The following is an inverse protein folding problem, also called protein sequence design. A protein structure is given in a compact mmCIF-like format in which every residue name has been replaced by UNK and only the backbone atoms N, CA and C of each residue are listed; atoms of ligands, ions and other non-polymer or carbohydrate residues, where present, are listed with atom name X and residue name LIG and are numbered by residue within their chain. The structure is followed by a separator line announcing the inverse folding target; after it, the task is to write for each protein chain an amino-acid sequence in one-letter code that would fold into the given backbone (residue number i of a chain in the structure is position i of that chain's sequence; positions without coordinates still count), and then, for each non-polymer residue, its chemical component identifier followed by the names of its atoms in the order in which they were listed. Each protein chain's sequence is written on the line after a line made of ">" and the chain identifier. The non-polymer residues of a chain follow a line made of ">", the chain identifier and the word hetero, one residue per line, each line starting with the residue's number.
data_IF_363985477278
#
_entry.id   IF_363985477278
#
_cell.length_a   1.000
_cell.length_b   1.000
_cell.length_c   1.000
_cell.angle_alpha   90.00
_cell.angle_beta   90.00
_cell.angle_gamma   90.00
#
_symmetry.space_group_name_H-M   'P 1'
#
loop_
_entity.id
_entity.type
_entity.pdbx_description
1 polymer ?
#
# COMPACT_ATOMS: atom_id res chain seq x y z
N UNK A 1 29.68 -16.03 -26.15
CA UNK A 1 28.67 -15.90 -25.53
C UNK A 1 29.28 -15.80 -24.07
N UNK A 2 29.07 -14.84 -23.05
CA UNK A 2 30.29 -14.87 -21.74
C UNK A 2 29.72 -16.10 -20.99
N UNK A 3 30.09 -16.95 -20.15
CA UNK A 3 29.39 -18.60 -20.06
C UNK A 3 28.68 -17.81 -18.92
N UNK A 4 28.78 -16.46 -18.24
CA UNK A 4 28.56 -16.12 -16.69
C UNK A 4 28.22 -15.22 -16.67
N UNK A 5 26.78 -15.05 -15.71
CA UNK A 5 25.77 -14.20 -15.70
C UNK A 5 26.66 -12.96 -15.00
N UNK A 6 26.41 -11.60 -15.10
CA UNK A 6 27.34 -11.08 -14.70
C UNK A 6 26.14 -10.14 -12.92
N UNK A 7 26.66 -10.49 -11.89
CA UNK A 7 25.57 -9.80 -10.87
C UNK A 7 25.99 -8.69 -10.22
N UNK A 8 25.84 -7.72 -9.89
CA UNK A 8 25.92 -6.47 -8.94
C UNK A 8 25.22 -6.69 -8.40
N UNK A 9 25.69 -6.72 -6.82
CA UNK A 9 25.69 -6.62 -5.74
C UNK A 9 25.39 -5.14 -5.19
N UNK A 10 24.41 -4.59 -5.08
CA UNK A 10 24.45 -3.27 -4.73
C UNK A 10 24.02 -2.84 -3.16
N UNK A 11 24.34 -1.83 -2.82
CA UNK A 11 23.43 -1.16 -1.66
C UNK A 11 22.27 -0.41 -2.08
N UNK A 12 20.85 -1.23 -1.19
CA UNK A 12 19.80 -0.57 -1.02
C UNK A 12 19.94 0.66 -0.35
N UNK A 13 20.35 1.99 -1.25
CA UNK A 13 20.03 3.42 -0.45
C UNK A 13 18.78 4.34 -0.04
N UNK A 14 18.06 4.63 1.09
CA UNK A 14 17.34 5.44 0.92
C UNK A 14 17.29 6.70 -0.23
N UNK A 15 18.05 6.75 -0.67
CA UNK A 15 18.19 8.36 -1.87
C UNK A 15 18.28 7.36 -3.19
N UNK A 16 18.22 6.37 -3.06
CA UNK A 16 18.20 5.56 -4.23
C UNK A 16 19.66 5.71 -5.50
N UNK A 17 20.80 5.76 -4.79
CA UNK A 17 21.93 6.25 -5.27
C UNK A 17 22.47 5.21 -5.86
N UNK A 18 22.64 4.14 -4.73
CA UNK A 18 23.57 2.78 -4.94
C UNK A 18 22.66 1.79 -5.81
N UNK A 19 21.33 2.08 -6.33
CA UNK A 19 20.28 1.15 -6.61
C UNK A 19 20.17 1.89 -8.17
N UNK A 20 20.68 3.14 -8.41
CA UNK A 20 20.77 3.67 -9.82
C UNK A 20 22.12 3.77 -10.62
N UNK A 21 22.98 3.35 -9.44
CA UNK A 21 24.67 3.10 -10.15
C UNK A 21 24.58 2.11 -10.81
N UNK A 22 23.92 0.86 -9.77
CA UNK A 22 23.76 -0.85 -10.22
C UNK A 22 23.20 -1.16 -11.43
N UNK A 23 22.22 -0.43 -11.67
CA UNK A 23 21.54 -0.18 -12.55
C UNK A 23 21.55 0.34 -14.04
N UNK A 24 22.56 1.22 -13.86
CA UNK A 24 23.30 1.86 -14.86
C UNK A 24 24.82 0.88 -15.28
N UNK A 25 24.57 0.47 -14.32
CA UNK A 25 26.26 -0.65 -14.27
C UNK A 25 25.74 -2.09 -15.53
N UNK A 26 24.22 -2.41 -14.35
CA UNK A 26 23.75 -3.80 -14.91
C UNK A 26 23.70 -3.73 -16.80
N UNK A 27 22.84 -2.07 -16.88
CA UNK A 27 22.41 -2.04 -18.65
C UNK A 27 23.97 -2.16 -18.96
N UNK A 28 25.03 -1.78 -18.89
CA UNK A 28 26.11 -1.71 -19.88
C UNK A 28 26.71 -3.06 -19.74
N UNK A 29 26.72 -4.28 -18.91
CA UNK A 29 27.75 -5.12 -18.91
C UNK A 29 26.06 -6.31 -19.13
N UNK A 30 25.31 -5.90 -19.59
CA UNK A 30 23.88 -7.30 -19.69
C UNK A 30 24.36 -7.97 -18.41
N UNK A 31 24.08 -7.35 -17.30
CA UNK A 31 24.40 -7.72 -15.84
C UNK A 31 23.10 -7.70 -14.92
N UNK A 32 22.60 -8.27 -13.89
CA UNK A 32 21.03 -8.44 -13.45
C UNK A 32 21.52 -7.35 -11.75
N UNK A 33 20.66 -7.15 -10.81
CA UNK A 33 21.51 -6.21 -9.52
C UNK A 33 20.61 -6.88 -9.05
N UNK A 34 21.75 -7.12 -8.07
CA UNK A 34 20.54 -7.70 -6.53
C UNK A 34 21.06 -6.52 -5.80
N UNK A 35 20.04 -6.42 -4.50
CA UNK A 35 19.57 -5.63 -3.47
C UNK A 35 19.82 -6.61 -2.09
N UNK A 36 20.14 -5.64 -1.00
CA UNK A 36 19.87 -6.15 -0.09
C UNK A 36 18.05 -6.36 0.32
N UNK A 37 17.70 -7.21 1.34
CA UNK A 37 16.03 -7.29 1.70
C UNK A 37 15.82 -5.90 2.64
N UNK A 38 17.47 -5.52 2.78
CA UNK A 38 16.93 -3.86 3.88
C UNK A 38 17.58 -3.06 3.29
N UNK A 39 16.96 -1.66 3.90
CA UNK A 39 17.91 -0.25 3.36
C UNK A 39 19.05 -0.60 4.12
N UNK A 40 20.56 -0.37 3.67
CA UNK A 40 21.71 -0.58 4.23
C UNK A 40 22.43 -1.62 2.79
N UNK A 41 23.53 -2.01 3.20
CA UNK A 41 24.52 -3.46 2.53
C UNK A 41 24.12 -4.41 3.10
N UNK A 42 25.03 -5.48 2.37
CA UNK A 42 24.51 -6.87 2.58
C UNK A 42 25.18 -7.55 4.08
N UNK A 43 25.89 -6.63 4.63
CA UNK A 43 26.27 -6.80 6.34
C UNK A 43 25.14 -6.61 6.78
N UNK A 44 24.49 -5.59 6.61
CA UNK A 44 22.95 -4.92 7.68
C UNK A 44 21.74 -6.49 6.97
N UNK A 45 22.07 -6.81 5.93
CA UNK A 45 21.24 -7.92 5.36
C UNK A 45 21.20 -9.33 6.68
N UNK A 46 22.51 -9.84 6.59
CA UNK A 46 22.79 -10.80 7.43
C UNK A 46 22.63 -10.67 9.05
N UNK A 47 23.13 -9.75 9.29
CA UNK A 47 22.79 -9.03 10.77
C UNK A 47 21.43 -8.57 11.10
N UNK A 48 20.78 -8.17 10.07
CA UNK A 48 18.92 -7.99 10.71
C UNK A 48 18.42 -9.48 10.37
N UNK A 49 18.56 -9.96 9.17
CA UNK A 49 17.73 -10.90 8.58
C UNK A 49 18.22 -12.85 8.74
N UNK A 50 19.72 -12.85 8.91
CA UNK A 50 20.34 -14.33 9.12
C UNK A 50 21.11 -14.81 7.82
N UNK A 51 21.65 -15.50 7.42
CA UNK A 51 22.62 -15.91 6.27
C UNK A 51 21.82 -16.30 5.56
N UNK A 52 20.69 -17.15 6.19
CA UNK A 52 19.67 -18.16 4.88
C UNK A 52 19.01 -17.19 4.15
N UNK A 53 18.32 -16.66 4.26
CA UNK A 53 17.48 -15.28 4.24
C UNK A 53 18.12 -14.76 3.09
N UNK A 54 19.27 -13.90 3.85
CA UNK A 54 20.11 -12.92 2.84
C UNK A 54 20.73 -13.85 1.68
N UNK A 55 20.81 -15.11 1.68
CA UNK A 55 21.27 -16.11 0.71
C UNK A 55 20.02 -15.95 -0.40
N UNK A 56 18.61 -16.12 0.09
CA UNK A 56 17.39 -16.62 -0.17
C UNK A 56 17.48 -15.34 -1.28
N UNK A 57 17.33 -14.05 -0.59
CA UNK A 57 17.57 -12.79 -1.68
C UNK A 57 18.35 -12.78 -2.23
N UNK A 58 19.68 -12.91 -2.64
CA UNK A 58 20.50 -13.28 -3.73
C UNK A 58 19.94 -13.79 -4.69
N UNK A 59 19.76 -15.26 -4.69
CA UNK A 59 19.34 -15.91 -5.46
C UNK A 59 17.84 -16.03 -5.95
N UNK A 60 16.94 -15.07 -5.63
CA UNK A 60 15.72 -14.87 -5.95
C UNK A 60 16.19 -13.46 -6.84
N UNK A 61 17.16 -12.62 -6.46
CA UNK A 61 17.31 -11.61 -7.39
C UNK A 61 18.11 -11.89 -8.56
N UNK A 62 19.09 -13.26 -9.02
CA UNK A 62 19.49 -13.94 -10.25
C UNK A 62 18.86 -14.48 -10.54
N UNK A 63 17.62 -14.87 -10.21
CA UNK A 63 16.67 -15.96 -10.52
C UNK A 63 16.40 -15.31 -12.41
N UNK A 64 16.38 -15.40 -13.34
CA UNK A 64 15.64 -14.88 -14.69
C UNK A 64 14.53 -14.58 -14.32
N UNK A 65 13.94 -13.42 -14.50
CA UNK A 65 12.27 -13.11 -14.61
C UNK A 65 11.73 -13.85 -15.31
N UNK A 66 10.79 -14.62 -14.26
CA UNK A 66 9.68 -15.86 -14.33
C UNK A 66 8.98 -15.56 -16.31
N UNK A 67 9.77 -16.30 -16.94
CA UNK A 67 8.71 -15.88 -18.33
C UNK A 67 7.29 -16.38 -17.93
N UNK A 68 6.13 -15.67 -18.68
CA UNK A 68 4.62 -16.12 -18.52
C UNK A 68 4.73 -17.27 -19.26
N UNK A 69 4.16 -18.36 -18.02
CA UNK A 69 3.59 -19.39 -18.67
C UNK A 69 2.74 -19.47 -20.03
N UNK A 70 2.26 -18.32 -20.21
CA UNK A 70 1.41 -18.00 -21.36
C UNK A 70 2.28 -17.84 -22.79
N UNK A 71 3.43 -17.11 -22.47
CA UNK A 71 4.34 -17.12 -23.92
C UNK A 71 5.16 -18.42 -24.03
N UNK A 72 5.30 -19.14 -23.39
CA UNK A 72 6.15 -20.71 -23.06
C UNK A 72 5.62 -21.78 -23.88
N UNK A 73 3.66 -22.30 -23.31
CA UNK A 73 3.24 -23.72 -23.06
C UNK A 73 2.09 -22.99 -24.70
N UNK A 74 2.15 -24.49 -25.28
CA UNK A 74 1.22 -24.59 -25.93
C UNK A 74 -0.31 -24.75 -26.14
N UNK A 75 -0.88 -24.09 -27.23
CA UNK A 75 -2.53 -24.18 -26.96
C UNK A 75 -3.28 -25.49 -26.88
N UNK A 76 -2.81 -26.74 -27.20
CA UNK A 76 -2.85 -27.83 -26.95
C UNK A 76 -2.71 -28.74 -25.45
N UNK A 77 -1.71 -28.11 -24.91
CA UNK A 77 -1.51 -28.35 -23.27
C UNK A 77 -2.33 -27.71 -22.50
N UNK A 78 -2.44 -26.04 -22.63
CA UNK A 78 -3.11 -25.74 -22.18
C UNK A 78 -4.74 -25.80 -21.72
N UNK A 79 -5.32 -26.22 -23.25
CA UNK A 79 -7.09 -26.60 -23.24
C UNK A 79 -6.71 -27.79 -23.35
N UNK A 80 -6.04 -29.02 -22.59
CA UNK A 80 -5.79 -30.10 -21.73
C UNK A 80 -5.95 -30.23 -20.83
N UNK A 81 -5.53 -28.78 -20.15
CA UNK A 81 -5.65 -29.04 -18.75
C UNK A 81 -6.86 -28.38 -17.65
N UNK A 82 -6.51 -29.31 -16.73
CA UNK A 82 -8.03 -28.98 -15.93
C UNK A 82 -7.99 -27.61 -15.32
N UNK A 83 -9.37 -26.93 -14.68
CA UNK A 83 -10.13 -25.69 -14.36
C UNK A 83 -8.50 -25.23 -12.75
N UNK A 84 -8.03 -26.06 -11.91
CA UNK A 84 -7.59 -25.74 -10.91
C UNK A 84 -5.99 -25.61 -12.08
N UNK A 85 -5.51 -26.51 -12.60
CA UNK A 85 -3.86 -26.34 -13.04
C UNK A 85 -4.14 -24.87 -14.04
N UNK A 86 -4.82 -24.56 -15.14
CA UNK A 86 -5.37 -23.20 -15.80
C UNK A 86 -5.28 -21.96 -14.36
N UNK A 87 -5.85 -22.16 -13.57
CA UNK A 87 -6.19 -21.00 -12.57
C UNK A 87 -4.54 -20.93 -12.30
N UNK A 88 -3.77 -22.01 -11.62
CA UNK A 88 -2.56 -22.07 -11.46
C UNK A 88 -1.76 -21.44 -12.65
N UNK A 89 -1.82 -21.52 -13.20
CA UNK A 89 -1.12 -20.86 -14.87
C UNK A 89 -1.43 -19.37 -14.33
N UNK A 90 -2.79 -18.89 -14.15
CA UNK A 90 -3.22 -17.35 -14.19
C UNK A 90 -2.22 -17.12 -13.19
N UNK A 91 -2.20 -17.85 -11.97
CA UNK A 91 -1.28 -17.13 -11.28
C UNK A 91 -0.04 -17.19 -11.20
N UNK A 92 0.51 -18.17 -11.69
CA UNK A 92 1.84 -17.85 -12.17
C UNK A 92 2.53 -16.71 -12.75
N UNK A 93 1.64 -16.43 -14.08
CA UNK A 93 1.33 -15.57 -14.94
C UNK A 93 1.68 -13.94 -13.72
N UNK A 94 0.92 -14.05 -13.12
CA UNK A 94 0.75 -13.04 -12.26
C UNK A 94 2.04 -12.97 -10.89
N UNK A 95 3.04 -13.32 -11.12
CA UNK A 95 4.16 -13.98 -10.32
C UNK A 95 3.74 -13.74 -8.40
N UNK A 96 2.71 -14.45 -8.26
CA UNK A 96 2.09 -14.52 -6.42
C UNK A 96 1.61 -13.30 -6.42
N UNK A 97 1.77 -12.39 -6.62
CA UNK A 97 0.74 -10.85 -6.53
C UNK A 97 -0.43 -10.79 -6.40
N UNK A 98 -1.54 -12.10 -6.50
CA UNK A 98 -2.54 -11.99 -6.62
C UNK A 98 -3.52 -12.59 -5.14
N UNK A 99 -3.91 -11.88 -5.02
CA UNK A 99 -4.92 -12.45 -3.06
C UNK A 99 -6.00 -12.03 -3.25
N UNK A 100 -7.00 -12.82 -2.43
CA UNK A 100 -8.76 -12.07 -2.58
C UNK A 100 -8.85 -11.44 -1.07
N UNK A 101 -9.58 -10.51 -0.85
CA UNK A 101 -10.58 -10.34 0.80
C UNK A 101 -11.18 -10.85 1.44
N UNK A 102 -10.71 -10.74 2.58
CA UNK A 102 -11.26 -11.73 3.69
C UNK A 102 -12.71 -12.80 3.40
N UNK A 103 -13.25 -12.06 2.52
CA UNK A 103 -15.10 -12.73 1.98
C UNK A 103 -14.68 -13.69 1.01
N UNK A 104 -13.72 -13.76 0.45
CA UNK A 104 -12.95 -14.55 -0.49
C UNK A 104 -13.68 -14.23 -2.25
N UNK A 105 -14.09 -12.88 -1.91
CA UNK A 105 -15.01 -12.62 -3.67
C UNK A 105 -14.46 -11.13 -4.60
N UNK A 106 -13.45 -10.04 -3.24
CA UNK A 106 -12.55 -9.43 -4.36
C UNK A 106 -11.44 -9.30 -4.50
N UNK A 107 -10.74 -9.83 -5.72
CA UNK A 107 -9.52 -9.88 -6.42
C UNK A 107 -8.75 -8.67 -6.33
N UNK A 108 -7.49 -9.07 -5.71
CA UNK A 108 -6.84 -7.55 -5.41
C UNK A 108 -4.89 -7.90 -6.16
N UNK A 109 -4.58 -7.13 -6.51
CA UNK A 109 -3.29 -7.34 -7.25
C UNK A 109 -2.47 -6.75 -6.00
N UNK A 110 -0.97 -6.92 -6.02
CA UNK A 110 0.35 -6.21 -5.54
C UNK A 110 1.03 -5.50 -6.36
N UNK A 111 1.00 -4.21 -6.32
CA UNK A 111 1.32 -3.49 -7.42
C UNK A 111 2.45 -2.26 -6.80
N UNK A 112 3.48 -2.10 -6.88
CA UNK A 112 4.22 -0.79 -6.45
C UNK A 112 3.95 -0.63 -4.87
N UNK A 113 4.00 -1.68 -4.10
CA UNK A 113 4.32 -1.37 -2.48
C UNK A 113 2.96 -1.72 -2.30
N UNK A 114 2.00 -1.93 -2.85
CA UNK A 114 0.34 -1.69 -2.31
C UNK A 114 -0.72 -3.15 -2.89
N UNK A 115 -1.44 -3.51 -2.06
CA UNK A 115 -2.91 -4.12 -2.69
C UNK A 115 -3.76 -3.35 -2.91
N UNK A 116 -3.96 -3.45 -4.64
CA UNK A 116 -5.47 -2.60 -5.22
C UNK A 116 -6.25 -3.51 -5.83
N UNK A 117 -7.70 -3.35 -5.50
CA UNK A 117 -8.73 -4.27 -6.20
C UNK A 117 -8.78 -4.20 -7.55
N UNK A 118 -8.80 -4.91 -8.05
CA UNK A 118 -8.88 -5.22 -9.42
C UNK A 118 -10.72 -5.69 -9.64
N UNK A 119 -11.44 -4.64 -10.30
CA UNK A 119 -12.85 -5.13 -10.80
C UNK A 119 -12.62 -6.24 -11.52
N UNK A 120 -13.90 -7.04 -10.80
CA UNK A 120 -14.21 -8.75 -11.11
C UNK A 120 -14.38 -8.91 -12.86
N UNK A 121 -15.02 -7.36 -13.67
CA UNK A 121 -15.03 -7.34 -15.39
C UNK A 121 -13.58 -7.26 -15.72
N UNK A 122 -13.28 -6.52 -15.43
CA UNK A 122 -11.56 -6.25 -15.27
C UNK A 122 -10.55 -7.41 -15.83
N UNK A 123 -10.67 -8.04 -14.63
CA UNK A 123 -9.72 -9.73 -14.08
C UNK A 123 -10.43 -10.33 -15.51
N UNK A 124 -11.76 -10.91 -15.36
CA UNK A 124 -12.14 -11.38 -16.49
C UNK A 124 -11.74 -11.65 -18.01
N UNK A 125 -11.49 -10.14 -18.22
CA UNK A 125 -10.91 -10.07 -19.63
C UNK A 125 -9.79 -9.84 -19.65
N UNK A 126 -8.76 -9.61 -18.48
CA UNK A 126 -7.40 -10.42 -18.71
C UNK A 126 -6.97 -11.79 -18.73
N UNK A 127 -8.00 -12.76 -18.12
CA UNK A 127 -7.54 -13.86 -17.88
C UNK A 127 -8.02 -13.94 -20.00
N UNK A 128 -9.45 -13.70 -20.28
CA UNK A 128 -9.86 -14.19 -21.61
C UNK A 128 -8.90 -13.69 -22.76
N UNK A 129 -7.94 -12.63 -22.27
CA UNK A 129 -6.60 -12.43 -23.34
C UNK A 129 -5.36 -13.29 -22.70
N UNK A 130 -5.41 -13.98 -21.97
CA UNK A 130 -4.46 -14.89 -21.63
C UNK A 130 -4.96 -16.29 -22.44
N UNK A 131 -5.92 -16.30 -22.75
CA UNK A 131 -6.61 -17.85 -23.79
C UNK A 131 -6.12 -17.25 -25.14
N UNK A 132 -6.54 -15.55 -25.25
CA UNK A 132 -6.86 -15.61 -26.71
C UNK A 132 -4.97 -15.44 -27.37
N UNK A 133 -3.54 -15.14 -26.26
CA UNK A 133 -2.53 -15.20 -26.80
C UNK A 133 -1.90 -16.55 -27.22
N UNK A 134 -2.70 -17.70 -26.03
CA UNK A 134 -2.17 -19.10 -26.57
C UNK A 134 -3.06 -19.65 -27.27
N UNK A 135 -4.10 -18.53 -28.11
CA UNK A 135 -5.21 -18.98 -29.27
C UNK A 135 -5.99 -20.30 -28.74
N UNK A 136 -6.53 -20.08 -27.82
CA UNK A 136 -6.93 -21.40 -27.09
C UNK A 136 -8.50 -20.74 -26.99
N UNK A 137 -9.72 -21.89 -27.38
CA UNK A 137 -10.46 -21.18 -27.37
C UNK A 137 -11.55 -21.53 -26.01
N UNK A 138 -11.98 -20.21 -25.80
CA UNK A 138 -12.91 -19.83 -24.45
C UNK A 138 -14.62 -19.34 -24.49
N UNK A 139 -15.05 -19.29 -23.54
CA UNK A 139 -16.01 -19.23 -23.16
C UNK A 139 -16.51 -18.13 -21.88
N UNK A 140 -17.54 -17.40 -21.64
CA UNK A 140 -17.77 -16.20 -20.68
C UNK A 140 -18.15 -17.63 -19.41
N UNK A 141 -18.45 -18.65 -19.06
CA UNK A 141 -18.36 -19.95 -18.50
C UNK A 141 -17.22 -20.50 -18.14
N UNK A 142 -15.91 -20.81 -19.22
CA UNK A 142 -14.85 -21.13 -18.96
C UNK A 142 -13.94 -20.39 -18.18
N UNK A 143 -13.99 -19.17 -18.29
CA UNK A 143 -13.29 -17.83 -17.98
C UNK A 143 -14.04 -17.47 -16.41
N UNK A 144 -14.94 -18.11 -16.22
CA UNK A 144 -15.15 -17.38 -15.16
C UNK A 144 -14.93 -18.59 -13.99
N UNK A 145 -14.89 -19.90 -14.56
CA UNK A 145 -14.66 -20.98 -13.70
C UNK A 145 -13.42 -21.02 -13.22
N UNK A 146 -12.75 -20.53 -14.24
CA UNK A 146 -11.41 -20.70 -14.02
C UNK A 146 -11.01 -19.38 -13.05
N UNK A 147 -11.67 -18.29 -13.05
CA UNK A 147 -11.23 -17.21 -12.08
C UNK A 147 -11.82 -17.48 -10.38
N UNK A 148 -13.20 -18.13 -10.87
CA UNK A 148 -13.73 -18.72 -9.03
C UNK A 148 -12.55 -19.60 -8.51
N UNK A 149 -12.26 -20.69 -9.67
CA UNK A 149 -10.72 -21.58 -8.95
C UNK A 149 -9.56 -20.87 -8.42
N UNK A 150 -9.26 -20.30 -9.44
CA UNK A 150 -8.10 -19.31 -8.83
C UNK A 150 -8.14 -18.48 -7.63
N UNK A 151 -9.32 -18.14 -6.97
CA UNK A 151 -9.54 -17.54 -5.86
C UNK A 151 -9.74 -18.62 -4.43
N UNK A 152 -9.58 -19.91 -4.67
CA UNK A 152 -9.70 -21.05 -4.01
C UNK A 152 -8.50 -21.17 -3.82
N UNK A 153 -7.63 -21.02 -4.41
CA UNK A 153 -5.89 -20.90 -4.82
C UNK A 153 -5.02 -19.86 -3.97
N UNK A 154 -5.43 -18.78 -4.26
CA UNK A 154 -4.50 -17.46 -4.11
C UNK A 154 -4.49 -17.22 -2.50
N UNK A 155 -3.90 -16.14 -1.57
CA UNK A 155 -3.86 -15.86 -0.19
C UNK A 155 -5.02 -14.93 -0.11
N UNK A 156 -5.26 -15.51 1.34
CA UNK A 156 -6.58 -14.10 1.76
C UNK A 156 -5.61 -13.23 1.87
N UNK A 157 -6.55 -12.29 2.11
CA UNK A 157 -5.71 -10.48 2.43
C UNK A 157 -5.77 -10.75 3.98
N UNK A 158 -4.83 -10.44 4.99
CA UNK A 158 -5.11 -9.96 6.12
C UNK A 158 -4.84 -8.53 6.20
N UNK A 159 -5.64 -7.98 7.17
CA UNK A 159 -5.35 -6.52 8.02
C UNK A 159 -3.94 -6.15 8.25
N UNK A 160 -4.05 -5.05 7.25
CA UNK A 160 -2.75 -4.12 7.34
C UNK A 160 -2.49 -3.95 8.82
N UNK A 161 -1.22 -3.93 9.34
CA UNK A 161 -0.99 -3.81 10.78
C UNK A 161 -1.32 -2.43 10.20
N UNK A 162 -1.31 -1.77 11.65
CA UNK A 162 -1.67 -0.32 11.51
C UNK A 162 -0.69 0.77 12.34
N UNK A 163 0.38 -0.14 12.54
CA UNK A 163 1.76 0.86 12.90
C UNK A 163 2.40 1.00 11.93
N UNK A 164 2.41 0.23 10.72
CA UNK A 164 3.07 0.59 9.13
C UNK A 164 2.24 1.48 8.79
N UNK A 165 3.10 2.65 8.19
CA UNK A 165 2.60 3.80 7.02
C UNK A 165 3.75 3.20 6.16
N UNK A 166 2.68 3.57 4.64
CA UNK A 166 3.62 3.02 3.47
C UNK A 166 3.84 4.63 2.71
N UNK A 167 5.07 4.87 2.12
CA UNK A 167 5.65 5.50 1.35
C UNK A 167 6.02 5.18 -0.09
N UNK A 168 6.25 6.22 -0.81
CA UNK A 168 6.29 5.75 -1.96
C UNK A 168 7.74 4.94 -2.21
N UNK A 169 8.63 5.44 -1.57
CA UNK A 169 10.05 4.51 -1.44
C UNK A 169 10.34 3.48 -0.05
N UNK A 170 9.18 3.07 0.82
CA UNK A 170 9.04 1.71 1.65
C UNK A 170 8.11 2.17 3.04
N UNK A 171 8.20 1.52 3.37
CA UNK A 171 7.06 1.33 5.17
C UNK A 171 8.29 1.62 5.87
N UNK A 172 7.62 2.59 6.73
CA UNK A 172 8.01 2.72 8.82
C UNK A 172 6.66 1.74 9.68
N UNK A 173 7.54 1.88 10.10
CA UNK A 173 7.15 0.28 10.97
C UNK A 173 7.30 1.51 12.39
N UNK A 174 5.76 2.19 12.52
CA UNK A 174 6.03 3.16 13.76
C UNK A 174 6.25 3.06 15.19
N UNK A 175 6.17 1.96 15.61
CA UNK A 175 6.07 1.09 17.05
C UNK A 175 8.14 1.01 16.82
N UNK A 176 8.71 0.39 15.92
CA UNK A 176 10.02 0.05 16.51
C UNK A 176 10.92 1.48 15.57
N UNK A 177 10.26 2.70 14.81
CA UNK A 177 10.99 3.44 13.98
C UNK A 177 11.54 2.74 13.03
N UNK A 178 11.70 1.35 12.45
CA UNK A 178 12.40 1.36 11.48
C UNK A 178 11.89 1.10 10.27
N UNK A 179 12.66 1.99 9.45
CA UNK A 179 11.82 2.02 7.65
C UNK A 179 12.68 0.39 6.80
N UNK A 180 11.34 0.19 6.75
CA UNK A 180 11.92 -0.99 5.46
C UNK A 180 11.28 -1.03 4.23
N UNK A 181 11.70 -2.03 3.65
CA UNK A 181 11.37 -1.83 1.75
C UNK A 181 9.50 -2.96 2.11
N UNK A 182 9.06 -2.46 0.80
CA UNK A 182 7.96 -3.02 0.59
C UNK A 182 8.05 -3.97 0.48
N UNK A 183 6.68 -5.06 1.29
CA UNK A 183 6.29 -6.33 1.12
C UNK A 183 4.92 -6.75 1.12
N UNK A 184 4.26 -7.69 0.24
CA UNK A 184 3.41 -8.50 0.02
C UNK A 184 2.66 -8.09 1.50
N UNK A 185 3.22 -9.32 2.86
CA UNK A 185 3.25 -9.96 3.96
C UNK A 185 2.39 -8.47 4.76
N UNK A 186 2.59 -6.89 4.10
CA UNK A 186 2.36 -6.04 5.20
C UNK A 186 0.89 -5.56 4.51
N UNK A 187 0.93 -5.83 3.98
CA UNK A 187 -1.08 -5.75 3.23
C UNK A 187 -2.13 -4.56 2.80
N UNK A 188 -0.44 -3.69 2.93
CA UNK A 188 -0.94 -2.08 2.83
C UNK A 188 -1.75 -2.24 1.08
N UNK A 189 -2.75 -1.30 1.43
CA UNK A 189 -3.53 -0.83 0.39
C UNK A 189 -3.08 0.37 0.08
N UNK A 190 -2.94 1.01 0.16
CA UNK A 190 -2.02 2.55 0.34
C UNK A 190 -1.07 3.00 0.78
N UNK A 191 -0.10 3.95 -0.07
CA UNK A 191 0.96 4.67 0.52
C UNK A 191 1.22 6.06 -0.22
N UNK A 192 1.11 6.77 1.43
CA UNK A 192 1.78 8.54 1.15
C UNK A 192 2.46 8.56 0.01
N UNK A 193 2.13 9.26 -1.01
CA UNK A 193 2.45 9.74 -1.79
C UNK A 193 3.53 11.09 -1.90
N UNK A 194 4.65 10.67 -1.10
CA UNK A 194 6.19 11.23 -0.38
C UNK A 194 6.99 9.91 -0.10
N UNK A 195 8.47 10.35 -0.43
CA UNK A 195 9.65 9.71 0.06
C UNK A 195 9.89 10.12 1.52
N UNK A 196 10.08 8.92 2.10
CA UNK A 196 10.55 8.87 3.69
C UNK A 196 12.10 9.39 3.08
N UNK A 197 12.25 10.09 4.23
CA UNK A 197 13.82 10.87 4.09
C UNK A 197 13.91 10.46 6.25
N UNK A 198 15.34 10.37 6.01
CA UNK A 198 16.04 10.22 7.41
C UNK A 198 16.02 11.55 8.19
N UNK A 199 15.86 11.49 9.96
CA UNK A 199 16.11 12.92 9.71
C UNK A 199 17.38 13.76 9.61
N UNK A 200 17.85 15.24 9.06
CA UNK A 200 18.82 15.46 9.03
C UNK A 200 19.04 16.46 9.80
N UNK A 201 20.45 16.40 10.27
CA UNK A 201 20.93 17.42 11.78
C UNK A 201 20.63 18.82 11.55
N UNK A 202 19.81 18.63 12.85
CA UNK A 202 19.02 20.57 13.30
C UNK A 202 17.93 20.48 12.23
N UNK A 203 17.38 19.59 11.86
CA UNK A 203 15.71 19.82 11.10
C UNK A 203 14.83 19.99 12.13
N UNK A 204 13.97 20.79 11.63
CA UNK A 204 13.03 21.36 12.06
C UNK A 204 11.94 22.00 11.25
N UNK A 205 10.77 21.94 11.96
CA UNK A 205 10.02 22.06 11.13
C UNK A 205 9.55 23.89 10.66
N UNK A 206 10.27 24.90 11.20
CA UNK A 206 10.18 25.91 11.38
C UNK A 206 11.31 26.60 9.41
N UNK A 207 12.22 25.23 9.82
CA UNK A 207 13.73 25.81 8.30
C UNK A 207 13.57 24.38 7.51
N UNK A 208 12.60 23.24 7.64
CA UNK A 208 12.74 22.63 6.56
C UNK A 208 11.52 22.32 6.24
N UNK A 209 10.17 22.83 6.72
CA UNK A 209 8.72 22.84 6.35
C UNK A 209 7.96 24.27 6.69
N UNK A 210 8.54 24.81 5.89
CA UNK A 210 8.62 26.90 6.29
C UNK A 210 6.89 26.97 6.16
N UNK A 211 6.41 26.59 4.83
CA UNK A 211 5.36 26.87 4.78
C UNK A 211 4.37 25.99 5.38
N UNK A 212 3.98 24.80 5.99
CA UNK A 212 3.35 24.55 7.01
C UNK A 212 3.52 25.03 8.44
N UNK A 213 4.91 25.27 8.77
CA UNK A 213 5.04 26.01 9.84
C UNK A 213 4.71 27.46 10.02
N UNK A 214 4.24 28.26 8.99
CA UNK A 214 3.73 29.69 9.15
C UNK A 214 2.01 29.25 9.19
N UNK A 215 1.69 27.96 8.38
CA UNK A 215 0.33 27.93 8.75
C UNK A 215 0.12 27.01 10.31
N UNK A 216 0.60 26.35 10.65
CA UNK A 216 0.57 25.58 12.11
C UNK A 216 0.89 27.01 12.80
N UNK A 217 1.83 27.57 12.60
CA UNK A 217 1.70 28.80 13.76
C UNK A 217 0.22 30.20 13.82
N UNK A 218 0.44 29.88 12.61
CA UNK A 218 -1.51 30.83 12.43
C UNK A 218 -2.32 30.40 12.79
N UNK A 219 -2.71 29.10 12.61
CA UNK A 219 -3.67 28.35 12.92
C UNK A 219 -3.64 28.10 14.42
N UNK A 220 -2.81 28.10 14.91
CA UNK A 220 -2.08 28.01 16.93
C UNK A 220 -2.37 29.71 17.13
N UNK A 221 -2.39 30.36 16.31
CA UNK A 221 -2.50 31.72 17.35
C UNK A 221 -1.11 32.28 17.86
N UNK A 222 0.27 31.61 17.59
CA UNK A 222 1.22 31.55 18.24
C UNK A 222 1.19 31.31 19.54
N UNK A 223 0.44 30.69 19.72
CA UNK A 223 0.32 29.32 21.18
C UNK A 223 0.89 28.10 20.82
N UNK A 224 2.23 27.72 21.75
CA UNK A 224 2.69 26.50 21.24
C UNK A 224 1.67 25.23 21.81
N UNK A 225 1.53 25.43 23.03
CA UNK A 225 0.88 23.77 23.29
C UNK A 225 -0.52 23.60 22.42
N UNK A 226 -1.22 24.87 21.34
CA UNK A 226 -2.25 24.88 20.37
C UNK A 226 -1.61 24.07 19.32
N UNK A 227 0.02 24.47 19.23
CA UNK A 227 0.48 23.97 17.91
C UNK A 227 1.13 22.57 18.14
N UNK A 228 1.28 21.95 19.33
CA UNK A 228 1.11 20.64 19.76
C UNK A 228 0.18 20.04 19.70
N UNK A 229 -0.83 20.37 20.19
CA UNK A 229 -2.68 19.67 19.71
C UNK A 229 -2.71 19.46 17.82
N UNK A 230 -2.39 20.03 17.42
CA UNK A 230 -2.71 19.98 15.96
C UNK A 230 -1.41 19.47 15.26
N UNK A 231 -0.40 19.00 15.64
CA UNK A 231 0.09 18.29 15.27
C UNK A 231 -0.09 16.78 16.22
N UNK A 232 -0.47 17.04 17.25
CA UNK A 232 -0.67 15.33 17.45
C UNK A 232 -2.41 14.97 16.63
N UNK A 233 -2.97 15.64 16.73
CA UNK A 233 -3.99 15.15 15.59
C UNK A 233 -4.16 15.20 14.31
N UNK A 234 -2.58 15.59 13.71
CA UNK A 234 -2.13 14.96 12.03
C UNK A 234 -1.52 14.07 12.52
N UNK A 235 -0.80 13.40 13.36
CA UNK A 235 -0.34 12.26 14.14
C UNK A 235 -1.19 11.36 14.13
N UNK A 236 -2.21 11.27 14.62
CA UNK A 236 -3.74 10.78 14.94
C UNK A 236 -4.31 10.20 13.75
N UNK A 237 -4.24 11.05 12.88
CA UNK A 237 -4.19 10.71 11.57
C UNK A 237 -3.27 10.10 10.31
N UNK A 238 -1.88 10.33 10.42
CA UNK A 238 -1.14 9.93 10.14
C UNK A 238 -0.59 7.98 10.82
N UNK A 239 -1.16 7.87 11.86
CA UNK A 239 -0.70 6.68 12.11
C UNK A 239 -2.04 6.00 12.42
N UNK A 240 -2.97 6.44 11.87
CA UNK A 240 -4.65 5.78 12.14
C UNK A 240 -5.01 5.34 13.81
N UNK A 241 -4.63 6.22 14.51
CA UNK A 241 -4.44 6.24 15.64
C UNK A 241 -6.21 6.56 16.37
N UNK A 242 -7.50 5.55 15.53
CA UNK A 242 -8.37 5.31 16.44
C UNK A 242 -8.34 5.21 18.12
N UNK A 243 -7.55 4.57 18.13
CA UNK A 243 -7.35 3.28 19.35
C UNK A 243 -7.36 5.18 20.59
N UNK A 244 -7.09 6.12 20.34
CA UNK A 244 -7.20 7.25 21.33
C UNK A 244 -8.80 7.18 21.68
N UNK A 245 -9.82 6.92 20.80
CA UNK A 245 -11.18 6.93 21.44
C UNK A 245 -11.53 8.39 21.00
N UNK A 246 -10.58 9.15 20.35
CA UNK A 246 -11.24 10.35 20.00
C UNK A 246 -11.52 11.06 18.15
N UNK A 247 -12.71 11.59 18.15
CA UNK A 247 -12.65 12.56 17.12
C UNK A 247 -12.00 14.23 16.86
N UNK A 248 -11.82 14.56 15.68
CA UNK A 248 -11.43 15.76 15.67
C UNK A 248 -12.62 17.20 15.48
N UNK A 249 -12.96 17.56 16.14
CA UNK A 249 -13.83 18.60 16.52
C UNK A 249 -12.84 20.50 15.85
N UNK A 250 -12.76 20.78 14.51
CA UNK A 250 -12.05 21.85 14.04
C UNK A 250 -13.18 22.67 13.84
N UNK A 251 -13.10 24.03 14.38
CA UNK A 251 -13.40 25.38 14.42
C UNK A 251 -12.80 26.19 14.41
N UNK A 252 -13.41 27.33 13.88
CA UNK A 252 -13.11 28.57 13.66
C UNK A 252 -13.72 29.85 12.74
N UNK A 253 -13.33 30.68 12.72
CA UNK A 253 -13.76 31.58 11.25
C UNK A 253 -13.52 31.41 10.28
N UNK A 254 -14.07 32.26 9.13
CA UNK A 254 -13.63 32.21 7.81
C UNK A 254 -12.03 32.84 7.50
N UNK A 255 -11.04 31.69 7.12
CA UNK A 255 -9.69 32.29 6.27
C UNK A 255 -9.03 31.64 7.92
N UNK A 256 -9.33 30.85 8.71
CA UNK A 256 -8.53 30.52 10.28
C UNK A 256 -7.52 29.63 9.44
N UNK A 257 -7.86 28.63 7.66
CA UNK A 257 -6.82 27.58 7.67
C UNK A 257 -7.57 26.16 7.79
N UNK A 258 -8.73 25.92 8.65
CA UNK A 258 -9.56 24.86 8.96
C UNK A 258 -9.62 23.86 7.00
N UNK A 259 -9.61 24.31 6.12
CA UNK A 259 -9.58 23.41 4.80
C UNK A 259 -7.80 23.45 4.47
N UNK A 260 -7.54 24.29 5.16
CA UNK A 260 -5.76 23.61 4.69
C UNK A 260 -5.28 22.39 6.08
N UNK A 261 -6.10 22.22 7.06
CA UNK A 261 -5.79 21.14 8.34
C UNK A 261 -6.48 20.09 7.28
N UNK A 262 -7.51 20.01 6.67
CA UNK A 262 -8.35 18.72 5.88
C UNK A 262 -7.29 18.55 4.83
N UNK A 263 -7.30 19.06 3.85
CA UNK A 263 -6.01 18.90 2.90
C UNK A 263 -5.16 18.20 3.15
N UNK A 264 -4.45 18.42 4.63
CA UNK A 264 -3.28 18.09 4.95
C UNK A 264 -3.16 16.52 5.61
N UNK A 265 -4.58 16.62 6.52
CA UNK A 265 -5.22 14.96 6.76
C UNK A 265 -5.34 14.10 5.73
N UNK A 266 -5.93 14.65 4.34
CA UNK A 266 -6.14 14.00 3.55
C UNK A 266 -4.83 13.69 2.57
N UNK A 267 -3.96 14.96 2.78
CA UNK A 267 -2.87 14.11 2.22
C UNK A 267 -1.61 12.79 3.11
N UNK A 268 -1.74 12.80 4.74
CA UNK A 268 -1.43 12.00 5.65
C UNK A 268 -1.72 10.75 5.48
N UNK A 269 -3.31 10.46 5.43
CA UNK A 269 -4.29 9.71 5.43
C UNK A 269 -3.90 8.84 3.43
N UNK A 270 -3.88 9.30 2.99
CA UNK A 270 -3.65 9.03 0.81
C UNK A 270 -5.54 9.58 0.56
N UNK A 271 -5.44 9.66 -0.39
CA UNK A 271 -6.96 10.46 -1.32
C UNK A 271 -7.42 9.21 -1.47
N UNK A 272 -7.03 8.00 -1.62
CA UNK A 272 -8.02 7.04 -1.03
C UNK A 272 -8.16 6.07 -0.71
N UNK A 273 -7.77 6.64 0.67
CA UNK A 273 -8.28 5.94 2.02
C UNK A 273 -8.92 7.41 2.81
N UNK A 274 -9.39 8.26 2.22
CA UNK A 274 -10.50 8.96 2.25
C UNK A 274 -11.42 9.68 1.52
N UNK A 275 -12.76 9.50 2.72
CA UNK A 275 -13.67 9.63 2.24
C UNK A 275 -14.77 10.92 2.90
N UNK A 276 -15.61 11.47 2.12
CA UNK A 276 -16.09 12.53 3.33
C UNK A 276 -17.85 11.84 3.50
N UNK A 277 -18.18 12.20 4.22
CA UNK A 277 -20.05 11.77 5.30
C UNK A 277 -20.53 12.79 5.60
N UNK A 278 -21.85 12.70 6.22
CA UNK A 278 -22.43 13.61 7.06
C UNK A 278 -22.52 12.88 8.64
N UNK A 279 -22.93 13.22 9.69
CA UNK A 279 -23.27 13.34 10.74
C UNK A 279 -24.66 11.73 10.47
N UNK A 280 -25.09 11.92 9.72
CA UNK A 280 -26.17 11.33 9.60
C UNK A 280 -26.30 9.91 8.77
N UNK A 281 -24.69 10.03 7.83
CA UNK A 281 -24.53 9.01 7.31
C UNK A 281 -23.67 7.68 8.39
N UNK A 282 -23.56 8.52 9.38
CA UNK A 282 -22.47 7.92 10.72
C UNK A 282 -23.45 7.33 11.37
N UNK A 283 -24.71 7.78 11.16
CA UNK A 283 -25.86 6.87 12.56
C UNK A 283 -26.57 6.37 11.79
N UNK A 284 -26.66 6.34 10.12
CA UNK A 284 -27.53 4.85 9.32
C UNK A 284 -26.83 3.55 9.35
N UNK A 285 -27.11 2.61 10.21
CA UNK A 285 -26.36 1.39 9.43
C UNK A 285 -26.30 1.08 8.27
N UNK A 286 -27.20 1.45 7.41
CA UNK A 286 -27.22 1.09 6.28
C UNK A 286 -26.21 2.17 5.10
N UNK A 287 -26.30 3.55 5.87
CA UNK A 287 -25.49 4.19 4.73
C UNK A 287 -23.97 4.71 5.26
N UNK A 288 -23.57 3.63 6.36
CA UNK A 288 -22.25 3.47 6.92
C UNK A 288 -21.80 2.56 5.86
N UNK A 289 -22.21 2.32 5.50
CA UNK A 289 -21.81 1.09 4.07
C UNK A 289 -20.59 1.65 3.45
N UNK A 290 -21.27 3.25 3.28
CA UNK A 290 -19.98 3.80 2.29
C UNK A 290 -18.52 4.42 2.76
N UNK A 291 -18.71 4.38 4.37
CA UNK A 291 -17.53 5.03 5.33
C UNK A 291 -16.64 3.69 5.07
N UNK A 292 -17.10 1.88 4.80
CA UNK A 292 -15.94 1.01 5.16
C UNK A 292 -15.18 0.89 4.08
N UNK A 293 -13.73 0.71 4.88
CA UNK A 293 -12.44 0.76 4.24
C UNK A 293 -11.56 2.12 4.09
N UNK A 294 -12.35 3.08 4.76
CA UNK A 294 -11.57 4.43 4.93
C UNK A 294 -11.01 4.44 6.11
N UNK A 295 -9.89 5.37 5.76
CA UNK A 295 -9.02 5.63 7.79
C UNK A 295 -9.46 6.78 8.05
N UNK A 296 -9.67 7.53 6.96
CA UNK A 296 -9.97 9.45 7.24
C UNK A 296 -11.51 9.35 6.90
N UNK A 297 -12.29 9.80 8.12
CA UNK A 297 -13.65 10.03 7.34
C UNK A 297 -13.72 11.63 7.53
N UNK A 298 -14.03 12.51 6.77
CA UNK A 298 -13.84 14.21 6.89
C UNK A 298 -15.91 13.83 7.05
N UNK A 299 -16.65 15.42 7.87
CA UNK A 299 -17.35 15.70 7.79
C UNK A 299 -17.42 17.46 7.67
N UNK A 300 -17.40 17.42 6.54
CA UNK A 300 -17.56 18.54 6.25
C UNK A 300 -18.73 19.97 6.58
N UNK A 301 -18.47 20.98 6.93
CA UNK A 301 -19.61 22.01 7.60
C UNK A 301 -21.20 21.69 7.83
N UNK A 302 -21.05 20.94 8.96
CA UNK A 302 -22.04 19.99 9.50
C UNK A 302 -22.71 21.16 10.63
N UNK A 303 -24.35 21.53 10.17
CA UNK A 303 -25.21 21.82 10.58
C UNK A 303 -26.04 21.60 12.02
N UNK A 304 -26.53 22.49 12.51
CA UNK A 304 -26.71 21.84 14.36
C UNK A 304 -27.35 20.82 14.38
N UNK A 305 -26.55 19.72 14.49
CA UNK A 305 -27.34 18.30 14.89
C UNK A 305 -27.37 17.62 16.22
N UNK A 306 -28.91 16.72 16.09
CA UNK A 306 -28.88 16.10 17.66
C UNK A 306 -29.39 14.35 17.70
N UNK A 307 -28.99 14.13 18.37
CA UNK A 307 -28.84 12.16 18.62
C UNK A 307 -27.76 11.77 19.77
N UNK A 308 -28.29 10.57 19.46
CA UNK A 308 -27.25 9.46 20.61
C UNK A 308 -25.94 9.49 20.34
N UNK A 309 -25.43 9.83 19.31
CA UNK A 309 -24.20 9.83 18.96
C UNK A 309 -23.52 8.44 18.57
N UNK A 310 -24.40 7.46 18.52
CA UNK A 310 -23.71 5.81 18.81
C UNK A 310 -23.04 5.66 17.74
N UNK A 311 -23.22 5.45 16.54
CA UNK A 311 -22.60 5.40 15.31
C UNK A 311 -21.55 6.15 14.90
N UNK A 312 -21.30 7.68 15.64
CA UNK A 312 -20.09 8.12 15.77
C UNK A 312 -19.45 7.84 17.23
N UNK A 313 -20.11 7.31 18.20
CA UNK A 313 -18.92 6.77 19.10
C UNK A 313 -18.30 5.45 19.07
N UNK A 314 -19.14 4.59 18.29
CA UNK A 314 -19.09 2.92 18.05
C UNK A 314 -17.79 3.18 16.85
N UNK A 315 -17.54 4.24 15.49
CA UNK A 315 -16.61 4.04 14.68
C UNK A 315 -15.22 4.94 15.37
N UNK A 316 -15.31 5.75 16.01
CA UNK A 316 -14.33 6.47 16.93
C UNK A 316 -13.80 5.60 17.90
N UNK A 317 -14.70 4.61 18.98
CA UNK A 317 -14.16 3.35 19.76
C UNK A 317 -13.71 2.26 19.34
N UNK A 318 -13.88 1.89 18.13
CA UNK A 318 -13.26 0.99 17.54
C UNK A 318 -14.60 -0.43 17.90
N UNK A 319 -15.79 -0.11 18.02
CA UNK A 319 -16.27 -1.06 18.32
C UNK A 319 -16.65 -1.60 16.86
N UNK A 320 -16.95 -2.99 16.47
CA UNK A 320 -17.61 -3.05 15.08
C UNK A 320 -18.96 -2.95 14.67
N UNK A 321 -18.80 -2.48 13.80
CA UNK A 321 -19.95 -1.48 13.37
C UNK A 321 -20.70 -1.59 11.91
#
# INVERSE_FOLDING_TARGET
>A
HPACQIILAADRDLNGDGQTKAAAAAAACEGVVALPPVFGDWNDAVMLKGEDATRKAIYDAIRPAAQSPFDTMSEAEFTAMSASDKAMRVHEHYGEALAVDANGQLLSRYENGIWKNIPAATFLRNVADLFQRLRAPFSSGKIASVVETLKLIIPQQDAPARRLIGFRNGVLDTSSGIFSPHSKSHWLRTLCDVDFTPPVEGETLETHAPNFWRWLDRAAGGNAQKRNIILAALFMVLANRYDWQLFLEVTGPGGSGKSILAEIATMLAGKDNTTSATIETLESSRERAAVIGYSLIILPDQEKWSGDGAGIKAITGGDAV
#
